data_IF_310611020828
#
_entry.id   IF_310611020828
#
_cell.length_a   1.000
_cell.length_b   1.000
_cell.length_c   1.000
_cell.angle_alpha   90.00
_cell.angle_beta   90.00
_cell.angle_gamma   90.00
#
_symmetry.space_group_name_H-M   'P 1'
#
loop_
_entity.id
_entity.type
_entity.pdbx_description
1 polymer ?
#
# COMPACT_ATOMS: atom_id res chain seq x y z
N UNK A 1 73.39 45.51 -22.15
CA UNK A 1 72.71 46.37 -20.90
C UNK A 1 71.29 45.14 -20.49
N UNK A 2 71.49 44.06 -19.45
CA UNK A 2 70.22 43.05 -18.83
C UNK A 2 69.83 43.91 -17.81
N UNK A 3 68.22 43.83 -17.95
CA UNK A 3 67.67 42.89 -17.12
C UNK A 3 66.69 42.38 -18.01
N UNK A 4 66.38 40.72 -18.23
CA UNK A 4 65.29 40.25 -17.65
C UNK A 4 65.20 39.58 -16.40
N UNK A 5 64.50 39.05 -15.14
CA UNK A 5 63.09 38.47 -15.59
C UNK A 5 62.37 38.38 -14.40
N UNK A 6 61.25 38.63 -14.30
CA UNK A 6 60.66 38.09 -12.99
C UNK A 6 59.12 37.32 -13.15
N UNK A 7 58.73 36.06 -12.83
CA UNK A 7 57.76 35.01 -13.19
C UNK A 7 58.18 34.39 -11.73
N UNK A 8 55.89 34.70 -11.78
CA UNK A 8 55.77 33.24 -10.08
C UNK A 8 54.61 34.67 -9.98
N UNK A 9 53.72 33.53 -8.96
CA UNK A 9 52.85 32.42 -9.24
C UNK A 9 51.76 31.99 -9.09
N UNK A 10 51.17 30.39 -9.58
CA UNK A 10 50.35 29.64 -8.84
C UNK A 10 49.25 30.52 -7.88
N UNK A 11 47.53 30.03 -8.59
CA UNK A 11 46.56 30.39 -8.12
C UNK A 11 45.63 29.37 -8.31
N UNK A 12 45.68 28.34 -7.79
CA UNK A 12 44.57 26.94 -7.79
C UNK A 12 43.76 27.77 -6.68
N UNK A 13 42.28 27.83 -7.14
CA UNK A 13 41.12 27.73 -6.84
C UNK A 13 40.16 27.46 -7.19
N UNK A 14 39.27 26.14 -7.88
CA UNK A 14 39.04 24.85 -7.00
C UNK A 14 37.92 26.03 -6.38
N UNK A 15 36.39 25.23 -7.36
CA UNK A 15 34.68 25.21 -6.50
C UNK A 15 34.71 26.52 -5.72
N UNK A 16 33.43 27.46 -6.61
CA UNK A 16 32.72 28.15 -6.31
C UNK A 16 31.34 27.55 -6.55
N UNK A 17 30.88 27.07 -5.55
CA UNK A 17 29.27 26.54 -5.27
C UNK A 17 27.94 26.38 -5.83
N UNK A 18 27.90 25.83 -6.26
CA UNK A 18 26.15 25.47 -6.28
C UNK A 18 25.36 26.44 -5.02
N UNK A 19 24.69 27.09 -4.98
CA UNK A 19 23.92 27.84 -4.03
C UNK A 19 22.29 27.76 -4.23
N UNK A 20 21.80 27.42 -3.64
CA UNK A 20 20.55 27.32 -3.29
C UNK A 20 19.10 27.15 -4.39
N UNK A 21 19.19 26.13 -5.32
CA UNK A 21 18.15 25.32 -5.74
C UNK A 21 17.44 24.80 -5.29
N UNK A 22 16.84 25.71 -3.77
CA UNK A 22 15.73 25.16 -2.54
C UNK A 22 14.37 25.20 -2.82
N UNK A 23 13.92 25.25 -3.65
CA UNK A 23 12.23 25.31 -3.91
C UNK A 23 11.92 23.60 -2.95
N UNK A 24 11.78 23.91 -2.05
CA UNK A 24 10.93 23.31 -1.01
C UNK A 24 9.12 23.09 -1.14
N UNK A 25 8.71 22.85 -2.50
CA UNK A 25 7.58 22.83 -2.10
C UNK A 25 6.86 22.03 -1.12
N UNK A 26 6.67 21.93 0.12
CA UNK A 26 5.87 21.71 1.34
C UNK A 26 4.36 21.42 0.85
N UNK A 27 3.85 20.98 -0.10
CA UNK A 27 2.45 20.80 -0.11
C UNK A 27 2.41 19.66 0.33
N UNK A 28 2.29 19.81 2.34
CA UNK A 28 1.47 18.82 3.40
C UNK A 28 -0.05 19.92 3.40
N UNK A 29 -0.62 18.96 2.59
CA UNK A 29 -2.16 19.86 2.49
C UNK A 29 -2.63 18.95 3.94
N UNK A 30 -2.93 19.53 4.84
CA UNK A 30 -3.41 18.75 6.37
C UNK A 30 -4.71 18.23 5.63
N UNK A 31 -4.37 16.84 5.49
CA UNK A 31 -6.06 16.05 5.55
C UNK A 31 -5.87 15.71 6.63
N UNK A 32 -7.57 16.48 6.91
CA UNK A 32 -8.22 16.22 7.86
C UNK A 32 -8.32 15.14 8.21
N UNK A 33 -7.68 14.22 9.92
CA UNK A 33 -7.65 12.77 10.13
C UNK A 33 -9.13 12.15 10.31
N UNK A 34 -9.39 13.35 10.46
CA UNK A 34 -11.44 12.50 10.54
C UNK A 34 -12.42 12.19 9.23
N UNK A 35 -11.61 12.13 8.19
CA UNK A 35 -12.64 12.35 6.79
C UNK A 35 -12.54 10.26 6.63
N UNK A 36 -13.11 9.86 7.25
CA UNK A 36 -13.06 8.31 7.12
C UNK A 36 -13.91 8.06 5.36
N UNK A 37 -13.35 7.57 4.58
CA UNK A 37 -13.79 7.48 3.07
C UNK A 37 -14.35 6.29 2.94
N UNK A 38 -14.76 5.61 3.48
CA UNK A 38 -15.86 4.43 4.02
C UNK A 38 -17.51 5.06 3.41
N UNK A 39 -17.76 3.83 2.88
CA UNK A 39 -19.40 4.14 2.02
C UNK A 39 -19.78 2.74 2.02
N UNK A 40 -20.53 2.11 2.59
CA UNK A 40 -21.03 2.71 3.94
C UNK A 40 -20.29 2.55 4.87
N UNK A 41 -20.60 3.29 6.00
CA UNK A 41 -19.84 2.91 7.23
C UNK A 41 -20.22 1.83 7.70
N UNK A 42 -19.08 1.01 8.09
CA UNK A 42 -19.36 -0.33 8.74
C UNK A 42 -19.79 -0.31 10.10
N UNK A 43 -20.76 -1.21 10.61
CA UNK A 43 -21.21 -1.34 11.85
C UNK A 43 -20.22 -0.81 13.08
N UNK A 44 -18.87 -1.46 12.71
CA UNK A 44 -17.99 -1.48 14.00
C UNK A 44 -16.63 -1.11 12.98
N UNK A 45 -15.82 0.35 13.78
CA UNK A 45 -14.74 0.78 12.89
C UNK A 45 -14.21 1.25 13.73
N UNK A 46 -12.63 0.65 13.89
CA UNK A 46 -11.54 1.64 14.30
C UNK A 46 -10.26 1.51 13.02
N UNK A 47 -9.54 2.55 13.52
CA UNK A 47 -8.54 2.90 12.19
C UNK A 47 -7.15 3.06 13.49
N UNK A 48 -5.96 2.94 12.93
CA UNK A 48 -4.97 2.99 13.14
C UNK A 48 -4.21 4.77 13.03
N UNK A 49 -3.09 4.83 13.37
CA UNK A 49 -2.34 6.00 12.93
C UNK A 49 -1.30 5.63 12.23
N UNK A 50 -1.14 4.05 11.55
CA UNK A 50 0.21 4.16 10.75
C UNK A 50 -0.37 4.01 9.38
N UNK A 51 0.15 4.68 8.00
CA UNK A 51 0.49 4.04 6.66
C UNK A 51 0.99 3.14 5.99
N UNK A 52 -0.18 2.70 5.63
CA UNK A 52 1.12 0.66 5.14
C UNK A 52 1.04 0.78 3.25
N UNK A 53 2.28 0.81 3.05
CA UNK A 53 2.51 0.52 1.83
C UNK A 53 2.00 -0.82 0.99
N UNK A 54 1.05 -0.70 0.08
CA UNK A 54 0.94 -2.38 -0.20
C UNK A 54 1.45 -2.32 -1.79
N UNK A 55 1.85 -3.64 -1.86
CA UNK A 55 2.35 -3.90 -3.39
C UNK A 55 1.32 -4.47 -4.17
N UNK A 56 1.55 -3.83 -5.54
CA UNK A 56 0.98 -4.24 -6.50
C UNK A 56 0.43 -5.73 -6.89
N UNK A 57 1.35 -6.41 -6.87
CA UNK A 57 1.62 -7.62 -6.91
C UNK A 57 0.84 -8.64 -6.04
N UNK A 58 0.04 -7.86 -5.28
CA UNK A 58 -0.93 -8.31 -3.97
C UNK A 58 -0.81 -9.89 -4.21
N UNK A 59 -1.02 -10.85 -3.42
CA UNK A 59 -1.30 -12.46 -3.71
C UNK A 59 -2.45 -12.44 -2.99
N UNK A 60 -2.80 -13.61 -3.51
CA UNK A 60 -4.30 -14.23 -2.63
C UNK A 60 -3.86 -15.33 -1.53
N UNK A 61 -4.27 -15.44 -0.22
CA UNK A 61 -3.94 -16.53 0.54
C UNK A 61 -5.43 -17.28 0.84
N UNK A 62 -6.24 -17.95 0.21
CA UNK A 62 -7.40 -18.65 0.81
C UNK A 62 -7.37 -19.61 1.89
N UNK A 63 -7.92 -19.49 2.49
CA UNK A 63 -8.16 -20.91 3.70
C UNK A 63 -9.14 -20.92 3.98
N UNK A 64 -9.55 -22.29 4.78
CA UNK A 64 -11.44 -22.59 4.88
C UNK A 64 -11.86 -23.15 3.36
N UNK A 65 -13.17 -23.24 2.72
CA UNK A 65 -13.76 -23.68 1.91
C UNK A 65 -13.22 -22.60 0.44
N UNK A 66 -12.57 -23.43 -0.57
CA UNK A 66 -12.21 -22.77 -2.06
C UNK A 66 -13.75 -22.23 -2.80
N UNK A 67 -13.57 -20.98 -2.93
CA UNK A 67 -14.69 -20.40 -3.93
C UNK A 67 -13.80 -19.72 -5.38
N UNK A 68 -14.66 -20.23 -6.22
CA UNK A 68 -13.86 -19.50 -7.32
C UNK A 68 -14.77 -17.73 -7.41
N UNK A 69 -15.90 -17.52 -6.67
CA UNK A 69 -16.06 -16.03 -7.10
C UNK A 69 -15.22 -15.26 -6.18
N UNK A 70 -14.82 -15.39 -5.08
CA UNK A 70 -13.56 -15.36 -4.41
C UNK A 70 -12.54 -14.31 -4.98
N UNK A 71 -12.00 -15.66 -5.68
CA UNK A 71 -10.72 -15.10 -7.12
C UNK A 71 -10.87 -14.60 -7.53
N UNK A 72 -12.33 -14.71 -8.73
CA UNK A 72 -13.10 -13.62 -9.63
C UNK A 72 -12.92 -12.17 -8.96
N UNK A 73 -13.72 -12.09 -7.92
CA UNK A 73 -13.24 -10.84 -6.90
C UNK A 73 -12.48 -10.41 -6.55
N UNK A 74 -11.34 -11.00 -6.12
CA UNK A 74 -10.10 -10.32 -5.76
C UNK A 74 -9.23 -9.84 -6.53
N UNK A 75 -9.32 -10.88 -7.93
CA UNK A 75 -8.52 -10.35 -9.42
C UNK A 75 -9.53 -8.89 -10.24
N UNK A 76 -10.26 -8.64 -9.79
CA UNK A 76 -11.49 -7.34 -10.35
C UNK A 76 -10.89 -6.25 -9.48
N UNK A 77 -10.90 -6.24 -8.20
CA UNK A 77 -10.68 -5.34 -7.53
C UNK A 77 -9.32 -5.00 -7.21
N UNK A 78 -8.15 -6.17 -7.52
CA UNK A 78 -6.94 -5.68 -7.63
C UNK A 78 -6.77 -5.17 -8.80
N UNK A 79 -7.41 -5.09 -10.16
CA UNK A 79 -7.47 -4.58 -11.26
C UNK A 79 -7.89 -3.12 -11.49
N UNK A 80 -8.90 -2.89 -10.33
CA UNK A 80 -9.16 -1.35 -9.95
C UNK A 80 -8.50 -0.62 -9.66
N UNK A 81 -8.22 -1.24 -7.97
CA UNK A 81 -7.44 -0.72 -7.27
C UNK A 81 -5.27 0.00 -7.42
N UNK A 82 -5.00 -1.09 -8.38
CA UNK A 82 -3.79 -0.60 -8.84
C UNK A 82 -3.85 -0.45 -10.75
N UNK A 83 -4.60 -0.22 -11.09
CA UNK A 83 -4.75 0.65 -12.12
C UNK A 83 -3.56 1.31 -12.64
N UNK A 84 -3.25 2.34 -11.92
CA UNK A 84 -2.19 3.47 -11.74
C UNK A 84 -0.50 2.55 -11.72
N UNK A 85 -0.78 1.44 -10.82
CA UNK A 85 0.82 1.07 -10.48
C UNK A 85 1.69 0.36 -11.72
N UNK A 86 0.49 0.10 -12.69
CA UNK A 86 1.49 -0.48 -13.69
C UNK A 86 2.19 0.37 -15.02
N UNK A 87 2.02 1.84 -14.60
CA UNK A 87 2.40 3.01 -15.17
C UNK A 87 3.95 2.75 -15.30
N UNK A 88 4.86 2.07 -15.84
CA UNK A 88 6.02 2.08 -15.52
C UNK A 88 6.93 3.05 -15.00
N UNK A 89 7.08 3.33 -13.58
CA UNK A 89 7.65 4.18 -12.86
C UNK A 89 9.28 3.73 -13.67
N UNK A 90 10.03 5.45 -13.82
CA UNK A 90 11.39 5.45 -14.52
C UNK A 90 12.37 5.02 -13.48
N UNK A 91 12.33 4.86 -12.56
CA UNK A 91 12.54 4.49 -11.01
C UNK A 91 12.99 3.31 -10.44
N UNK A 92 13.19 2.38 -11.46
CA UNK A 92 13.31 0.95 -12.10
C UNK A 92 14.94 0.52 -11.32
N UNK A 93 15.42 1.25 -9.87
CA UNK A 93 16.54 0.81 -9.29
C UNK A 93 16.52 0.37 -8.19
N UNK A 94 15.73 0.26 -7.52
CA UNK A 94 15.09 -0.47 -5.82
C UNK A 94 13.91 -1.40 -5.96
N UNK A 95 14.35 -2.55 -5.70
CA UNK A 95 12.97 -3.03 -4.80
C UNK A 95 11.95 -2.05 -3.59
N UNK A 96 10.81 -1.63 -3.91
CA UNK A 96 10.18 -1.41 -2.77
C UNK A 96 10.25 -2.12 -2.03
N UNK A 97 10.37 -1.80 -1.18
CA UNK A 97 9.70 -2.79 0.36
C UNK A 97 8.68 -1.98 0.50
N UNK A 98 7.41 -3.21 0.39
CA UNK A 98 5.91 -3.09 0.79
C UNK A 98 5.39 -3.49 1.91
N UNK A 99 5.03 -3.08 2.62
CA UNK A 99 4.51 -3.31 4.53
C UNK A 99 3.30 -4.67 4.20
N UNK A 100 2.69 -5.04 3.24
CA UNK A 100 0.99 -5.95 2.78
C UNK A 100 1.68 -6.26 1.62
N UNK A 101 1.88 -7.75 1.27
CA UNK A 101 2.13 -8.26 0.32
C UNK A 101 1.13 -9.69 -0.05
N UNK A 102 0.21 -9.77 1.16
CA UNK A 102 -0.43 -10.85 0.66
C UNK A 102 -2.03 -10.75 1.65
N UNK A 103 -3.54 -11.10 1.05
CA UNK A 103 -4.34 -10.61 1.37
C UNK A 103 -4.97 -12.37 1.97
N UNK A 104 -5.40 -13.03 3.17
CA UNK A 104 -5.71 -13.69 3.42
C UNK A 104 -7.25 -13.58 3.93
N UNK A 105 -8.19 -14.34 2.71
CA UNK A 105 -8.97 -14.81 3.29
C UNK A 105 -9.94 -16.00 3.46
N UNK A 106 -10.52 -15.88 4.88
CA UNK A 106 -10.86 -17.30 4.99
C UNK A 106 -12.83 -16.68 5.12
N UNK A 107 -12.99 -18.15 4.46
CA UNK A 107 -14.05 -18.67 3.75
C UNK A 107 -15.12 -19.82 4.77
N UNK A 108 -16.02 -19.47 5.48
CA UNK A 108 -16.72 -20.38 6.29
C UNK A 108 -17.68 -21.34 5.41
N UNK A 109 -18.44 -20.51 4.50
CA UNK A 109 -19.98 -21.24 4.08
C UNK A 109 -19.36 -21.75 2.68
N UNK A 110 -19.70 -23.07 2.02
CA UNK A 110 -19.73 -23.11 0.55
C UNK A 110 -21.21 -22.63 0.46
N UNK A 111 -22.20 -22.18 0.41
CA UNK A 111 -23.15 -21.48 0.11
C UNK A 111 -22.67 -20.18 -0.92
N UNK A 112 -23.09 -20.52 -2.13
CA UNK A 112 -23.19 -19.21 -2.65
C UNK A 112 -24.34 -18.76 -3.76
N UNK A 113 -25.37 -19.11 -3.26
CA UNK A 113 -26.85 -19.19 -3.70
C UNK A 113 -26.88 -17.63 -3.01
N UNK A 114 -27.98 -16.92 -3.78
CA UNK A 114 -28.26 -15.45 -3.34
C UNK A 114 -29.52 -15.60 -2.84
N UNK A 115 -30.17 -15.72 -2.03
CA UNK A 115 -31.47 -15.42 -1.05
C UNK A 115 -31.22 -14.17 -0.06
N UNK A 116 -32.50 -13.70 0.27
CA UNK A 116 -32.79 -13.22 1.07
C UNK A 116 -32.90 -13.39 2.47
N UNK A 117 -31.40 -12.90 3.38
CA UNK A 117 -31.50 -13.52 4.50
C UNK A 117 -30.37 -14.73 5.14
N UNK A 118 -29.36 -14.09 3.84
CA UNK A 118 -28.06 -14.61 3.71
C UNK A 118 -27.01 -13.40 4.33
N UNK A 119 -26.15 -13.97 5.24
CA UNK A 119 -25.17 -13.41 6.66
C UNK A 119 -24.20 -12.72 5.32
N UNK A 120 -24.10 -11.83 5.46
CA UNK A 120 -22.93 -11.13 4.91
C UNK A 120 -22.11 -9.92 5.40
N UNK A 121 -22.09 -10.59 6.56
CA UNK A 121 -21.22 -9.94 7.87
C UNK A 121 -19.55 -10.73 7.48
N UNK A 122 -18.51 -9.45 7.59
CA UNK A 122 -17.05 -9.86 7.71
C UNK A 122 -16.78 -8.76 8.71
N UNK A 123 -14.95 -9.29 8.96
CA UNK A 123 -14.23 -8.75 10.31
C UNK A 123 -13.15 -8.36 8.81
N UNK A 124 -12.40 -7.18 8.79
CA UNK A 124 -11.33 -6.71 8.43
C UNK A 124 -10.37 -6.05 9.21
N UNK A 125 -9.25 -7.03 9.17
CA UNK A 125 -8.28 -6.56 10.15
C UNK A 125 -6.95 -6.19 9.30
N UNK A 126 -6.35 -5.17 9.58
CA UNK A 126 -5.19 -4.57 8.43
C UNK A 126 -4.24 -4.08 9.83
N UNK A 127 -3.52 -4.51 10.04
CA UNK A 127 -2.04 -4.58 10.94
C UNK A 127 -0.43 -4.30 9.78
N UNK A 128 0.03 -3.62 10.41
CA UNK A 128 1.59 -3.70 10.40
C UNK A 128 1.97 -4.96 10.75
N UNK A 129 3.01 -5.31 9.71
CA UNK A 129 3.37 -6.81 10.15
C UNK A 129 4.97 -6.11 10.62
N UNK A 130 5.11 -6.69 12.63
CA UNK A 130 6.25 -6.59 13.39
C UNK A 130 7.63 -6.69 13.08
N UNK A 131 8.60 -6.42 13.16
CA UNK A 131 9.94 -6.86 12.43
C UNK A 131 10.41 -8.50 12.73
N UNK A 132 9.35 -9.43 13.43
CA UNK A 132 9.68 -10.87 13.99
C UNK A 132 8.62 -11.25 13.24
N UNK A 133 7.43 -11.22 11.91
CA UNK A 133 6.91 -11.78 10.96
C UNK A 133 7.78 -11.67 9.62
N UNK A 134 7.47 -13.34 8.96
CA UNK A 134 7.89 -12.64 7.71
C UNK A 134 7.01 -12.07 6.63
N UNK A 135 5.99 -12.42 7.22
CA UNK A 135 4.85 -12.03 5.85
C UNK A 135 4.15 -11.20 6.64
N UNK A 136 4.01 -10.06 5.94
CA UNK A 136 3.21 -8.58 5.69
C UNK A 136 1.91 -9.11 5.03
N UNK A 137 1.11 -9.35 6.03
CA UNK A 137 -0.30 -10.06 5.42
C UNK A 137 -1.84 -9.20 6.02
N UNK A 138 -2.54 -8.66 5.40
CA UNK A 138 -4.07 -7.94 6.05
C UNK A 138 -4.65 -9.11 5.59
N UNK A 139 -5.54 -9.60 6.69
CA UNK A 139 -6.84 -10.23 6.81
C UNK A 139 -8.03 -9.59 6.97
N UNK A 140 -8.62 -10.39 5.87
CA UNK A 140 -10.42 -10.39 6.12
C UNK A 140 -10.50 -12.19 6.51
N UNK A 141 -11.90 -11.51 7.67
CA UNK A 141 -12.30 -12.97 7.58
C UNK A 141 -13.52 -13.07 7.44
N UNK A 142 -14.39 -13.54 6.83
CA UNK A 142 -16.03 -13.37 6.20
C UNK A 142 -16.82 -14.60 6.86
N UNK A 143 -17.50 -14.56 7.58
CA UNK A 143 -19.29 -14.87 8.62
C UNK A 143 -19.95 -15.28 7.27
N UNK A 144 -20.64 -16.45 6.69
CA UNK A 144 -21.42 -16.63 6.26
C UNK A 144 -22.57 -17.96 6.98
N UNK A 145 -23.42 -17.04 7.71
CA UNK A 145 -23.99 -18.13 8.63
C UNK A 145 -25.35 -17.86 8.16
N UNK A 146 -26.07 -19.39 7.54
CA UNK A 146 -27.38 -19.28 7.41
C UNK A 146 -28.20 -19.54 8.00
N UNK A 147 -28.91 -18.15 7.94
CA UNK A 147 -29.93 -17.86 9.00
C UNK A 147 -31.34 -19.18 8.67
N UNK A 148 -31.50 -20.35 9.61
CA UNK A 148 -32.63 -21.02 8.90
C UNK A 148 -33.60 -20.43 10.05
N UNK A 149 -34.55 -19.64 9.78
CA UNK A 149 -35.66 -19.24 10.39
C UNK A 149 -36.86 -21.01 9.99
N UNK A 150 -36.91 -21.57 11.05
CA UNK A 150 -38.00 -22.28 11.26
C UNK A 150 -38.67 -22.56 12.89
#
# INVERSE_FOLDING_TARGET
>A
MIPRPVKSPAGAIFLLILALSGVRCSSASEVNASLTYLWPLPSEFTFGNDTLSVDPRLSLSLAGRDSAIVRAAFDRYKGIIFRHANAASPFRGRNPLYDVRSLRIVVESDNEDLQLGVDESYELFVAKNDEHSIVGEAMIGVKIELVLQG
#
